data_IF_594813754076
#
_entry.id   IF_594813754076
#
_cell.length_a   1.000
_cell.length_b   1.000
_cell.length_c   1.000
_cell.angle_alpha   90.00
_cell.angle_beta   90.00
_cell.angle_gamma   90.00
#
_symmetry.space_group_name_H-M   'P 1'
#
loop_
_entity.id
_entity.type
_entity.pdbx_description
1 polymer ?
#
# COMPACT_ATOMS: atom_id res chain seq x y z
N UNK A 1 -9.90 -0.51 -3.31
CA UNK A 1 -9.18 -0.91 -4.33
C UNK A 1 -8.78 -2.46 -4.81
N UNK A 2 -9.60 -2.77 -5.61
CA UNK A 2 -9.98 -4.21 -5.84
C UNK A 2 -8.26 -4.72 -6.96
N UNK A 3 -7.58 -5.55 -6.79
CA UNK A 3 -6.55 -6.04 -6.91
C UNK A 3 -6.69 -7.65 -7.22
N UNK A 4 -7.00 -7.75 -8.74
CA UNK A 4 -7.25 -8.92 -8.80
C UNK A 4 -6.24 -9.37 -10.25
N UNK A 5 -6.15 -11.28 -9.83
CA UNK A 5 -4.89 -11.38 -10.66
C UNK A 5 -5.60 -12.47 -11.74
N UNK A 6 -5.09 -12.32 -12.89
CA UNK A 6 -5.95 -13.45 -13.67
C UNK A 6 -4.74 -14.34 -14.74
N UNK A 7 -5.36 -15.10 -14.90
CA UNK A 7 -4.45 -16.50 -15.49
C UNK A 7 -4.80 -17.28 -16.00
N UNK A 8 -4.87 -17.78 -17.33
CA UNK A 8 -4.89 -18.94 -18.15
C UNK A 8 -4.09 -19.12 -19.17
N UNK A 9 -3.52 -20.39 -19.14
CA UNK A 9 -2.65 -20.97 -20.08
C UNK A 9 -3.20 -20.89 -21.86
N UNK A 10 -4.11 -20.82 -21.84
CA UNK A 10 -4.77 -20.46 -23.46
C UNK A 10 -4.54 -18.73 -23.44
N UNK A 11 -4.76 -18.02 -22.87
CA UNK A 11 -4.27 -16.34 -22.53
C UNK A 11 -6.13 -16.03 -22.32
N UNK A 12 -5.62 -14.44 -21.45
CA UNK A 12 -6.81 -14.05 -20.54
C UNK A 12 -7.62 -12.96 -22.47
N UNK A 13 -9.08 -13.33 -22.75
CA UNK A 13 -9.26 -12.54 -23.65
C UNK A 13 -9.50 -10.91 -22.92
N UNK A 14 -8.38 -9.79 -23.04
CA UNK A 14 -8.62 -8.85 -22.59
C UNK A 14 -9.22 -7.46 -23.33
N UNK A 15 -9.54 -8.12 -24.61
CA UNK A 15 -9.97 -6.92 -25.67
C UNK A 15 -11.95 -7.23 -25.32
N UNK A 16 -12.28 -7.75 -24.91
CA UNK A 16 -13.71 -8.31 -25.00
C UNK A 16 -14.57 -8.66 -25.65
N UNK A 17 -13.56 -9.13 -26.99
CA UNK A 17 -14.11 -9.52 -28.40
C UNK A 17 -15.04 -10.58 -27.70
N UNK A 18 -16.01 -10.79 -28.51
CA UNK A 18 -17.09 -11.66 -28.35
C UNK A 18 -18.73 -10.64 -27.42
N UNK A 19 -19.75 -10.88 -27.64
CA UNK A 19 -20.71 -9.96 -26.68
C UNK A 19 -21.04 -11.36 -25.33
N UNK A 20 -20.56 -10.27 -24.61
CA UNK A 20 -20.75 -10.63 -23.02
C UNK A 20 -19.59 -11.41 -22.27
N UNK A 21 -18.73 -10.69 -23.55
CA UNK A 21 -17.05 -11.80 -22.90
C UNK A 21 -15.84 -10.71 -22.31
N UNK A 22 -16.30 -9.83 -21.45
CA UNK A 22 -16.00 -8.31 -20.80
C UNK A 22 -15.08 -9.26 -19.95
N UNK A 23 -13.81 -8.61 -19.41
CA UNK A 23 -13.65 -8.74 -18.33
C UNK A 23 -14.82 -7.72 -16.97
N UNK A 24 -15.27 -8.43 -16.20
CA UNK A 24 -16.74 -7.73 -15.67
C UNK A 24 -16.57 -8.19 -14.11
N UNK A 25 -16.68 -7.16 -13.16
CA UNK A 25 -17.05 -7.11 -11.58
C UNK A 25 -18.64 -6.68 -11.25
N UNK A 26 -19.13 -7.52 -10.45
CA UNK A 26 -20.44 -7.46 -9.97
C UNK A 26 -19.99 -6.95 -8.55
N UNK A 27 -20.83 -6.02 -7.98
CA UNK A 27 -20.78 -5.78 -6.51
C UNK A 27 -22.03 -6.34 -6.02
N UNK A 28 -22.06 -6.65 -4.74
CA UNK A 28 -23.13 -6.80 -3.97
C UNK A 28 -24.51 -7.89 -4.63
N UNK A 29 -24.01 -8.82 -6.19
CA UNK A 29 -24.99 -9.70 -6.72
C UNK A 29 -25.81 -8.78 -7.48
N UNK A 30 -26.00 -7.32 -7.50
CA UNK A 30 -26.51 -6.16 -8.00
C UNK A 30 -25.86 -6.58 -9.41
N UNK A 31 -26.59 -6.89 -10.25
CA UNK A 31 -26.62 -6.72 -11.86
C UNK A 31 -25.98 -5.34 -12.47
N UNK A 32 -27.09 -4.48 -11.67
CA UNK A 32 -27.06 -2.45 -12.09
C UNK A 32 -25.70 -2.04 -11.73
N UNK A 33 -25.09 -2.71 -10.92
CA UNK A 33 -23.82 -2.42 -10.10
C UNK A 33 -22.50 -2.83 -11.13
N UNK A 34 -23.07 -2.77 -12.21
CA UNK A 34 -21.33 -4.39 -13.03
C UNK A 34 -20.86 -2.87 -13.43
N UNK A 35 -19.27 -3.71 -13.42
CA UNK A 35 -18.19 -2.41 -14.03
C UNK A 35 -17.87 -3.24 -15.21
N UNK A 36 -17.65 -2.53 -16.22
CA UNK A 36 -16.63 -3.62 -17.25
C UNK A 36 -15.19 -2.86 -16.77
N UNK A 37 -14.10 -3.89 -16.85
CA UNK A 37 -12.71 -3.86 -16.69
C UNK A 37 -11.99 -4.22 -17.46
N UNK A 38 -12.06 -4.03 -18.88
CA UNK A 38 -10.91 -4.50 -19.47
C UNK A 38 -10.16 -3.34 -19.79
N UNK A 39 -10.48 -1.99 -19.88
CA UNK A 39 -9.36 -0.72 -19.44
C UNK A 39 -8.66 -0.53 -18.47
N UNK A 40 -8.73 -1.47 -17.57
CA UNK A 40 -7.88 -1.83 -16.34
C UNK A 40 -7.20 -2.35 -15.83
N UNK A 41 -7.17 -3.67 -17.58
CA UNK A 41 -6.27 -4.64 -16.94
C UNK A 41 -5.00 -4.70 -17.81
N UNK A 42 -3.94 -4.73 -16.87
CA UNK A 42 -2.43 -4.95 -17.56
C UNK A 42 -1.87 -5.95 -17.74
N UNK A 43 -1.66 -6.82 -18.97
CA UNK A 43 -0.82 -7.99 -18.87
C UNK A 43 0.50 -8.28 -18.39
N UNK A 44 0.82 -9.20 -18.04
CA UNK A 44 1.84 -9.41 -17.61
C UNK A 44 3.32 -9.04 -18.80
N UNK A 45 4.24 -9.10 -18.41
CA UNK A 45 5.62 -8.40 -19.42
C UNK A 45 5.76 -10.13 -20.33
N UNK A 46 5.86 -9.59 -21.73
CA UNK A 46 6.44 -10.96 -22.76
C UNK A 46 5.44 -12.24 -22.47
N UNK A 47 3.71 -12.14 -22.15
CA UNK A 47 2.97 -13.26 -21.60
C UNK A 47 1.71 -12.43 -22.12
N UNK A 48 0.82 -13.35 -22.92
CA UNK A 48 -0.57 -13.14 -22.95
C UNK A 48 -1.46 -14.01 -21.82
N UNK A 49 -0.55 -14.77 -21.13
CA UNK A 49 -1.37 -16.43 -20.06
C UNK A 49 -2.09 -15.11 -18.80
N UNK A 50 -1.35 -14.29 -18.31
CA UNK A 50 -1.62 -13.51 -17.40
C UNK A 50 -1.61 -12.42 -17.44
N UNK A 51 -2.08 -11.47 -16.12
CA UNK A 51 -1.95 -9.97 -15.83
C UNK A 51 -2.77 -10.02 -14.89
N UNK A 52 -2.70 -8.09 -14.63
CA UNK A 52 -3.72 -8.02 -13.02
C UNK A 52 -4.90 -7.21 -13.75
N UNK A 53 -6.21 -6.95 -13.06
CA UNK A 53 -6.92 -5.78 -13.13
C UNK A 53 -6.76 -5.20 -11.36
N UNK A 54 -6.47 -3.46 -12.10
CA UNK A 54 -6.59 -2.21 -11.17
C UNK A 54 -7.34 -1.49 -10.85
N UNK A 55 -8.82 -1.25 -9.85
CA UNK A 55 -9.62 -0.69 -10.07
C UNK A 55 -10.47 -0.71 -8.81
N UNK A 56 -10.69 1.14 -8.44
CA UNK A 56 -10.81 1.38 -7.02
C UNK A 56 -12.48 1.83 -7.61
N UNK A 57 -13.22 1.38 -5.92
CA UNK A 57 -14.34 1.84 -6.10
C UNK A 57 -14.18 2.89 -5.04
N UNK A 58 -15.51 4.24 -5.55
CA UNK A 58 -15.87 4.82 -4.73
C UNK A 58 -17.09 4.83 -3.98
N UNK A 59 -17.31 5.69 -3.01
CA UNK A 59 -18.53 5.91 -2.24
C UNK A 59 -19.20 4.59 -2.05
N UNK A 60 -18.54 3.17 -1.64
CA UNK A 60 -18.92 2.14 -0.98
C UNK A 60 -19.68 2.32 0.30
N UNK A 61 -20.73 1.87 0.86
CA UNK A 61 -21.59 2.21 2.13
C UNK A 61 -20.90 1.29 3.39
N UNK A 62 -20.92 1.52 4.32
CA UNK A 62 -20.47 1.00 5.34
C UNK A 62 -20.92 -0.28 5.63
N UNK A 63 -20.14 -1.40 5.58
CA UNK A 63 -20.69 -2.98 6.36
C UNK A 63 -20.40 -3.54 5.31
N UNK A 64 -20.78 -4.91 4.77
CA UNK A 64 -20.33 -6.08 4.21
C UNK A 64 -21.03 -5.85 2.93
N UNK A 65 -19.90 -5.84 1.65
CA UNK A 65 -20.04 -6.34 0.73
C UNK A 65 -19.61 -7.65 0.17
N UNK A 66 -19.75 -7.92 -1.55
CA UNK A 66 -19.36 -8.89 -1.83
C UNK A 66 -19.00 -8.39 -3.28
N UNK A 67 -17.66 -9.63 -3.99
CA UNK A 67 -17.72 -8.54 -5.29
C UNK A 67 -17.09 -10.31 -6.00
N UNK A 68 -17.86 -10.11 -7.46
CA UNK A 68 -17.76 -10.93 -7.92
C UNK A 68 -17.19 -10.81 -9.72
N UNK A 69 -16.18 -11.15 -9.69
CA UNK A 69 -14.91 -10.97 -10.90
C UNK A 69 -15.53 -12.02 -12.15
N UNK A 70 -15.58 -12.10 -13.33
CA UNK A 70 -15.78 -12.61 -14.42
C UNK A 70 -14.51 -12.28 -15.53
N UNK A 71 -14.10 -12.85 -15.53
CA UNK A 71 -13.43 -13.46 -16.92
C UNK A 71 -13.27 -14.54 -18.18
N UNK A 72 -13.16 -14.28 -19.05
CA UNK A 72 -12.94 -15.28 -19.94
C UNK A 72 -11.61 -15.31 -20.75
N UNK A 73 -11.23 -16.60 -21.34
CA UNK A 73 -9.55 -17.34 -22.56
C UNK A 73 -10.20 -16.80 -23.80
N UNK A 74 -9.53 -16.63 -24.19
CA UNK A 74 -9.54 -16.40 -25.80
C UNK A 74 -10.66 -18.06 -26.88
N UNK A 75 -10.15 -19.11 -25.59
CA UNK A 75 -10.86 -19.51 -26.62
C UNK A 75 -12.55 -19.95 -25.63
N UNK A 76 -12.99 -18.87 -25.29
CA UNK A 76 -14.74 -18.48 -24.72
C UNK A 76 -14.71 -19.48 -23.77
N UNK A 77 -13.71 -19.84 -22.68
CA UNK A 77 -14.16 -20.21 -21.08
C UNK A 77 -14.50 -19.31 -20.69
N UNK A 78 -15.51 -19.49 -19.50
CA UNK A 78 -15.57 -18.29 -18.37
C UNK A 78 -14.69 -19.05 -17.35
N UNK A 79 -14.24 -17.65 -16.64
CA UNK A 79 -13.47 -18.05 -14.97
C UNK A 79 -14.22 -17.03 -14.27
N UNK A 80 -14.85 -17.49 -12.86
CA UNK A 80 -15.31 -16.85 -12.08
C UNK A 80 -14.72 -16.93 -10.60
N UNK A 81 -14.35 -15.59 -10.09
CA UNK A 81 -14.06 -15.31 -8.54
C UNK A 81 -14.76 -14.28 -7.66
N UNK A 82 -15.29 -14.83 -6.56
CA UNK A 82 -15.71 -14.08 -5.55
C UNK A 82 -14.56 -13.83 -4.61
N UNK A 83 -15.06 -12.74 -3.68
CA UNK A 83 -14.63 -12.21 -2.30
C UNK A 83 -15.79 -11.04 -1.41
N UNK A 84 -15.83 -12.05 -0.31
CA UNK A 84 -16.56 -11.04 0.95
C UNK A 84 -15.36 -10.34 1.31
N UNK A 85 -15.81 -8.97 1.84
CA UNK A 85 -15.20 -7.66 2.65
C UNK A 85 -16.46 -6.75 3.44
N UNK A 86 -15.71 -6.02 4.04
CA UNK A 86 -16.37 -5.07 5.14
C UNK A 86 -15.80 -4.09 4.71
N UNK A 87 -16.86 -2.91 4.60
CA UNK A 87 -16.31 -1.60 4.39
C UNK A 87 -16.48 -1.03 5.94
N UNK A 88 -15.94 -0.04 6.18
CA UNK A 88 -15.77 0.83 7.93
C UNK A 88 -15.19 2.17 7.83
N UNK A 89 -16.47 3.19 7.88
CA UNK A 89 -16.06 4.19 7.94
C UNK A 89 -15.08 5.16 8.42
N UNK A 90 -15.31 4.24 10.38
CA UNK A 90 -13.75 4.06 11.29
C UNK A 90 -12.86 3.84 11.60
N UNK A 91 -11.56 2.94 10.26
CA UNK A 91 -11.15 2.45 10.18
C UNK A 91 -9.96 2.93 10.72
N UNK A 92 -9.43 2.89 11.33
CA UNK A 92 -8.65 3.76 12.35
C UNK A 92 -7.33 3.00 12.02
N UNK A 93 -6.41 4.34 11.85
CA UNK A 93 -4.77 4.02 11.04
C UNK A 93 -4.41 2.89 11.84
N UNK A 94 -3.66 2.20 11.37
CA UNK A 94 -2.92 1.00 12.02
C UNK A 94 -1.70 1.32 11.35
N UNK A 95 -0.91 0.45 12.03
CA UNK A 95 0.90 0.68 11.34
C UNK A 95 1.01 -0.83 11.75
N UNK A 96 1.65 -1.77 10.80
CA UNK A 96 2.05 -2.75 10.98
C UNK A 96 3.12 -2.82 11.37
N UNK A 97 4.19 -4.23 10.36
CA UNK A 97 5.93 -3.97 10.94
C UNK A 97 6.66 -3.22 10.46
N UNK A 98 6.73 -2.18 10.98
CA UNK A 98 8.26 -1.24 11.17
C UNK A 98 9.54 -1.63 11.43
N UNK A 99 10.24 -1.43 10.27
CA UNK A 99 11.54 -1.80 9.80
C UNK A 99 12.71 -0.93 9.74
N UNK A 100 13.63 -0.29 10.66
CA UNK A 100 14.82 0.41 10.00
C UNK A 100 15.62 -0.52 9.32
N UNK A 101 16.28 0.34 8.10
CA UNK A 101 17.43 -0.79 7.62
C UNK A 101 18.80 0.42 7.19
N UNK A 102 19.85 -0.38 6.82
CA UNK A 102 20.48 -1.31 7.68
C UNK A 102 20.66 -0.84 9.35
N UNK A 103 20.33 -1.87 9.99
CA UNK A 103 20.67 -1.85 11.01
C UNK A 103 21.39 -2.84 11.89
N UNK A 104 22.81 -2.29 12.70
CA UNK A 104 22.94 -1.10 12.88
C UNK A 104 23.94 -0.71 11.46
N UNK A 105 23.51 1.12 11.13
CA UNK A 105 24.86 1.23 10.00
C UNK A 105 25.34 2.86 10.72
N UNK A 106 26.33 2.75 9.43
CA UNK A 106 27.32 4.22 9.89
C UNK A 106 26.80 5.31 8.45
N UNK A 107 25.75 5.07 7.94
CA UNK A 107 25.74 5.74 7.09
C UNK A 107 24.10 6.52 6.33
N UNK A 108 23.14 5.85 7.44
CA UNK A 108 21.41 6.20 7.94
C UNK A 108 21.21 5.09 7.31
N UNK A 109 19.60 5.55 7.84
CA UNK A 109 18.44 4.69 7.96
C UNK A 109 17.31 4.08 6.70
N UNK A 110 16.97 3.34 6.13
CA UNK A 110 16.09 3.51 4.87
C UNK A 110 14.50 2.80 6.14
N UNK A 111 13.53 3.72 6.42
CA UNK A 111 12.40 2.61 6.92
C UNK A 111 11.30 1.78 6.06
N UNK A 112 11.24 0.57 6.20
CA UNK A 112 9.77 0.31 5.61
C UNK A 112 8.91 0.01 6.66
N UNK A 113 7.84 0.63 6.42
CA UNK A 113 6.52 0.21 7.23
C UNK A 113 5.30 0.26 6.69
N UNK A 114 4.67 -0.86 7.37
CA UNK A 114 3.78 -1.51 6.83
C UNK A 114 2.33 -0.85 7.41
N UNK A 115 1.05 -0.73 6.99
CA UNK A 115 -0.08 0.61 7.12
C UNK A 115 -1.02 -0.30 6.27
N UNK A 116 -2.57 0.15 7.16
CA UNK A 116 -3.56 -0.32 7.02
C UNK A 116 -4.50 0.97 5.81
N UNK A 117 -3.76 1.74 5.26
CA UNK A 117 -4.21 2.93 4.73
C UNK A 117 -4.10 3.17 2.82
N UNK A 118 -4.87 2.79 2.64
CA UNK A 118 -4.66 2.42 1.34
C UNK A 118 -5.48 3.47 0.51
N UNK A 119 -4.58 3.57 -0.61
CA UNK A 119 -5.40 5.17 -1.44
C UNK A 119 -6.19 6.26 -0.62
N UNK A 120 -5.37 6.58 0.43
CA UNK A 120 -5.59 7.44 1.37
C UNK A 120 -4.62 8.57 1.16
N UNK A 121 -5.11 9.62 1.55
CA UNK A 121 -3.89 11.12 2.10
C UNK A 121 -3.96 11.33 3.10
N UNK A 122 -2.63 11.69 3.87
CA UNK A 122 -2.09 11.86 5.22
C UNK A 122 -0.85 12.29 4.96
N UNK A 123 -0.56 12.82 6.38
CA UNK A 123 0.79 13.18 6.57
C UNK A 123 1.52 11.76 7.63
N UNK A 124 3.04 11.86 7.27
CA UNK A 124 3.83 10.94 7.93
C UNK A 124 4.88 11.83 8.47
N UNK A 125 5.03 11.61 9.80
CA UNK A 125 6.33 12.02 10.44
C UNK A 125 7.38 10.88 11.27
N UNK A 126 8.27 11.10 10.80
CA UNK A 126 9.99 10.70 11.19
C UNK A 126 10.27 11.61 12.36
N UNK A 127 10.40 11.29 13.69
CA UNK A 127 11.29 11.90 14.15
C UNK A 127 12.13 10.84 15.13
N UNK A 128 13.98 11.32 15.09
CA UNK A 128 14.80 10.45 15.81
C UNK A 128 15.48 11.16 16.90
N UNK A 129 15.23 10.67 17.72
CA UNK A 129 16.10 11.30 19.41
C UNK A 129 17.00 10.50 19.82
N UNK A 130 18.08 11.36 20.60
CA UNK A 130 19.05 10.41 21.06
C UNK A 130 18.49 10.40 22.57
N UNK A 131 19.65 9.09 23.20
CA UNK A 131 19.54 8.67 24.19
C UNK A 131 19.11 9.29 25.75
N UNK A 132 19.70 10.68 25.63
CA UNK A 132 18.99 11.81 26.24
C UNK A 132 17.50 12.20 25.72
N UNK A 133 16.86 11.49 24.77
CA UNK A 133 15.85 12.67 24.32
C UNK A 133 15.27 13.82 24.03
N UNK A 134 17.09 14.33 23.57
CA UNK A 134 17.29 15.32 22.21
C UNK A 134 17.07 15.12 20.87
N UNK A 135 16.06 15.68 20.35
CA UNK A 135 15.18 15.48 19.16
C UNK A 135 16.44 15.61 18.47
N UNK A 136 17.50 15.16 17.41
CA UNK A 136 18.18 14.70 16.45
C UNK A 136 17.26 14.72 14.91
N UNK A 137 16.75 14.96 14.37
CA UNK A 137 15.64 14.96 13.11
C UNK A 137 14.36 14.63 13.42
N UNK A 138 13.99 15.68 12.45
CA UNK A 138 12.17 15.64 12.20
C UNK A 138 12.11 16.00 10.54
N UNK A 139 11.22 14.55 10.31
CA UNK A 139 11.06 15.10 8.59
C UNK A 139 9.23 14.77 8.52
N UNK A 140 8.50 15.49 7.81
CA UNK A 140 7.20 15.14 7.15
C UNK A 140 7.34 14.61 5.92
N UNK A 141 6.77 13.69 5.61
CA UNK A 141 6.44 13.03 4.17
C UNK A 141 5.00 12.73 3.92
N UNK A 142 4.76 13.73 2.51
CA UNK A 142 3.09 13.22 2.34
C UNK A 142 3.23 11.63 1.98
N UNK A 143 1.90 11.49 2.51
CA UNK A 143 1.22 9.99 2.87
C UNK A 143 0.58 10.11 1.41
N UNK A 144 1.23 9.30 0.26
CA UNK A 144 0.08 9.27 -1.23
C UNK A 144 0.36 7.57 -1.34
N UNK A 145 0.67 6.20 -1.04
CA UNK A 145 0.74 5.49 -0.90
C UNK A 145 -0.15 4.44 -1.90
N UNK A 146 -0.13 3.82 -3.13
CA UNK A 146 -0.54 3.05 -3.52
C UNK A 146 0.01 1.29 -2.73
N UNK A 147 -1.26 1.18 -2.28
CA UNK A 147 -0.40 -0.61 -1.58
C UNK A 147 -0.48 -0.18 0.11
N UNK A 148 0.27 -1.31 0.64
CA UNK A 148 0.08 -1.51 2.24
C UNK A 148 1.24 -1.38 3.05
N UNK A 149 2.81 -0.65 2.24
CA UNK A 149 3.95 -0.49 2.24
C UNK A 149 4.57 0.78 1.74
N UNK A 150 5.22 1.03 2.57
CA UNK A 150 6.13 2.60 2.48
C UNK A 150 7.43 2.14 2.44
N UNK A 151 8.66 2.41 1.17
CA UNK A 151 9.65 2.04 1.88
C UNK A 151 10.54 3.48 1.45
N UNK A 152 9.98 4.79 1.14
CA UNK A 152 10.64 6.45 0.79
C UNK A 152 10.98 7.33 2.28
N UNK A 153 11.02 6.50 3.40
CA UNK A 153 11.38 7.48 4.88
C UNK A 153 12.83 7.04 4.84
N UNK A 154 13.43 8.03 5.06
CA UNK A 154 15.02 7.93 4.91
C UNK A 154 15.60 8.96 6.31
N UNK A 155 16.50 8.75 6.76
CA UNK A 155 17.27 9.60 7.84
C UNK A 155 18.84 9.01 7.37
N UNK A 156 20.07 10.05 6.83
CA UNK A 156 20.98 10.03 6.89
C UNK A 156 22.10 10.00 7.97
N UNK A 157 21.03 9.35 9.05
CA UNK A 157 22.54 9.85 10.57
C UNK A 157 22.82 11.41 10.75
N UNK A 158 22.66 12.22 10.54
CA UNK A 158 22.80 13.72 10.52
C UNK A 158 21.67 14.20 11.64
N UNK A 159 22.39 15.44 12.41
CA UNK A 159 21.69 16.31 13.47
C UNK A 159 20.96 17.29 12.81
N UNK A 160 19.79 17.60 12.51
CA UNK A 160 19.35 18.72 11.70
C UNK A 160 19.32 19.85 12.01
N UNK A 161 19.91 20.32 12.95
CA UNK A 161 20.37 21.35 13.82
C UNK A 161 21.41 21.91 13.37
N UNK A 162 22.83 20.94 13.08
CA UNK A 162 24.16 21.42 12.81
C UNK A 162 24.41 20.81 11.76
N UNK A 163 23.54 20.00 11.38
CA UNK A 163 23.90 19.39 9.50
C UNK A 163 25.38 18.70 10.25
N UNK A 164 25.68 18.15 10.92
CA UNK A 164 27.17 17.33 11.19
C UNK A 164 26.37 15.79 11.86
N UNK A 165 27.15 14.60 11.38
CA UNK A 165 26.92 13.05 11.62
C UNK A 165 26.93 13.32 12.98
N UNK A 166 25.90 12.33 13.35
CA UNK A 166 25.59 12.26 14.66
C UNK A 166 26.65 11.06 15.62
N UNK A 167 26.82 10.75 16.74
CA UNK A 167 27.70 10.29 17.50
C UNK A 167 27.01 9.39 17.48
N UNK A 168 27.82 8.15 17.14
CA UNK A 168 27.76 6.52 17.32
C UNK A 168 27.34 6.17 18.68
N UNK A 169 26.03 5.22 18.51
CA UNK A 169 25.29 4.94 19.92
C UNK A 169 23.66 4.68 19.83
N UNK A 170 23.05 4.02 20.45
CA UNK A 170 22.04 4.14 20.32
C UNK A 170 20.84 5.46 20.46
N UNK A 171 19.71 5.39 19.43
CA UNK A 171 18.95 6.33 19.63
C UNK A 171 17.88 5.72 19.24
N UNK A 172 16.15 6.64 19.82
CA UNK A 172 15.37 6.39 19.09
C UNK A 172 14.32 7.01 17.99
N UNK A 173 14.03 5.87 17.45
CA UNK A 173 12.67 6.56 16.39
C UNK A 173 11.55 6.96 16.84
N UNK A 174 10.57 7.96 16.49
CA UNK A 174 9.54 7.55 16.63
C UNK A 174 8.53 7.88 14.62
N UNK A 175 7.70 6.72 14.23
CA UNK A 175 6.77 6.81 13.35
C UNK A 175 5.24 7.55 13.41
N UNK A 176 4.95 8.49 13.13
CA UNK A 176 3.48 8.68 13.67
C UNK A 176 2.82 8.62 12.15
N UNK A 177 1.80 8.04 11.99
CA UNK A 177 0.64 8.34 10.77
C UNK A 177 -0.13 9.18 11.29
N UNK A 178 -0.66 10.43 10.43
CA UNK A 178 -2.08 10.87 11.00
C UNK A 178 -2.48 10.92 9.33
N UNK A 179 -3.78 10.22 9.53
CA UNK A 179 -4.67 10.01 8.30
C UNK A 179 -5.74 11.25 8.06
N UNK A 180 -6.45 11.16 6.85
CA UNK A 180 -7.19 12.38 6.38
C UNK A 180 -8.39 12.22 7.24
N UNK A 181 -8.58 11.47 8.14
CA UNK A 181 -10.29 11.36 8.76
C UNK A 181 -9.48 11.38 10.03
N UNK A 182 -8.10 12.44 10.35
CA UNK A 182 -7.65 13.22 11.87
C UNK A 182 -7.13 11.64 12.52
N UNK A 183 -7.25 10.57 12.39
CA UNK A 183 -7.06 9.04 13.01
C UNK A 183 -5.10 9.33 13.30
N UNK A 184 -4.64 9.23 14.38
CA UNK A 184 -3.09 9.50 14.77
C UNK A 184 -2.56 8.04 14.87
N UNK A 185 -2.07 7.42 14.14
CA UNK A 185 -1.04 6.12 15.07
C UNK A 185 0.66 6.56 15.00
N UNK A 186 0.81 5.65 16.09
CA UNK A 186 2.58 5.52 16.35
C UNK A 186 3.18 4.62 16.45
N UNK A 187 4.60 4.50 15.69
CA UNK A 187 5.45 3.30 16.18
C UNK A 187 7.23 3.70 16.95
N UNK A 188 7.82 3.46 17.80
CA UNK A 188 8.33 3.91 18.49
C UNK A 188 9.59 2.55 18.44
N UNK A 189 10.36 3.08 18.09
CA UNK A 189 11.42 1.58 18.06
C UNK A 189 13.41 2.37 18.47
N UNK A 190 14.42 1.18 18.41
CA UNK A 190 15.59 1.48 18.19
C UNK A 190 16.51 1.25 17.17
N UNK A 191 17.35 2.50 17.03
CA UNK A 191 18.34 2.11 15.86
C UNK A 191 19.92 2.40 16.75
N UNK A 192 20.77 1.75 16.23
CA UNK A 192 22.32 1.75 16.74
C UNK A 192 22.99 2.41 15.09
N UNK A 193 23.48 3.32 15.58
CA UNK A 193 24.41 3.95 14.78
C UNK A 193 26.26 3.71 15.42
N UNK A 194 26.44 3.07 14.12
CA UNK A 194 28.08 2.66 14.43
C UNK A 194 28.71 4.07 14.21
N UNK A 195 29.91 4.05 14.77
CA UNK A 195 31.33 5.21 14.52
C UNK A 195 31.78 4.91 12.72
N UNK A 196 32.07 5.52 12.17
CA UNK A 196 32.47 5.68 11.05
C UNK A 196 34.22 5.15 11.05
#
# INVERSE_FOLDING_TARGET
LLLARLFDEGGINSSGVGIGHDIRVILDEESSQSVVLNDFYTSDLNTYQGGTVRYAFSDLEDGPHSLSLTAWDVYNNKGTGSIDFVVAADFEAALGEVLAFPNPSSNGFQFSIEHNQVCQEGTMTLEVFSSQGQMMHSAQFPWHVEGFKNNEVRWDALDQSTGSRVAGGVYLFRISLQAENGSVVQYADQIVVLRP
#
